data_IF_219621262732
#
_entry.id   IF_219621262732
#
_cell.length_a   1.000
_cell.length_b   1.000
_cell.length_c   1.000
_cell.angle_alpha   90.00
_cell.angle_beta   90.00
_cell.angle_gamma   90.00
#
_symmetry.space_group_name_H-M   'P 1'
#
loop_
_entity.id
_entity.type
_entity.pdbx_description
1 polymer ?
#
# COMPACT_ATOMS: atom_id res chain seq x y z
N UNK A 1 -20.85 -77.49 29.77
CA UNK A 1 -19.59 -77.51 29.10
C UNK A 1 -19.64 -76.89 27.54
N UNK A 2 -18.78 -75.89 26.49
CA UNK A 2 -18.88 -75.40 25.29
C UNK A 2 -20.07 -74.51 25.17
N UNK A 3 -20.04 -73.07 25.72
CA UNK A 3 -18.68 -72.13 24.82
C UNK A 3 -18.29 -71.94 23.35
N UNK A 4 -19.51 -70.86 23.60
CA UNK A 4 -19.18 -69.52 22.36
C UNK A 4 -18.76 -68.63 22.99
N UNK A 5 -17.19 -68.66 22.30
CA UNK A 5 -16.82 -67.27 22.17
C UNK A 5 -16.97 -66.30 20.87
N UNK A 6 -17.36 -64.84 21.45
CA UNK A 6 -17.47 -64.19 20.66
C UNK A 6 -16.44 -63.34 20.00
N UNK A 7 -15.65 -63.11 18.56
CA UNK A 7 -14.70 -62.52 18.70
C UNK A 7 -14.99 -61.31 17.98
N UNK A 8 -14.30 -60.14 19.08
CA UNK A 8 -14.15 -58.67 18.77
C UNK A 8 -12.92 -58.46 18.26
N UNK A 9 -12.73 -58.15 17.05
CA UNK A 9 -11.95 -57.24 15.82
C UNK A 9 -11.86 -56.61 16.64
N UNK A 10 -10.85 -55.69 17.27
CA UNK A 10 -10.75 -54.22 17.38
C UNK A 10 -9.64 -53.47 16.15
N UNK A 11 -10.79 -53.33 15.47
CA UNK A 11 -9.60 -52.69 13.91
C UNK A 11 -9.05 -50.86 15.08
N UNK A 12 -7.66 -50.53 15.13
CA UNK A 12 -7.50 -50.02 15.55
C UNK A 12 -7.01 -48.85 14.50
N UNK A 13 -7.78 -48.04 13.78
CA UNK A 13 -7.27 -47.20 12.94
C UNK A 13 -6.52 -46.29 13.06
N UNK A 14 -4.91 -46.17 12.85
CA UNK A 14 -4.12 -45.69 13.22
C UNK A 14 -4.23 -44.21 12.01
N UNK A 15 -4.94 -43.25 11.87
CA UNK A 15 -4.88 -42.29 11.27
C UNK A 15 -3.88 -41.68 11.60
N UNK A 16 -2.38 -42.35 10.89
CA UNK A 16 -1.37 -41.15 10.51
C UNK A 16 -1.77 -40.02 9.58
N UNK A 17 -1.87 -39.04 10.02
CA UNK A 17 -2.15 -37.81 9.21
C UNK A 17 -0.24 -37.39 8.78
N UNK A 18 -0.52 -37.59 7.55
CA UNK A 18 0.69 -37.44 6.90
C UNK A 18 0.99 -35.50 7.14
N UNK A 19 2.24 -35.22 7.28
CA UNK A 19 2.47 -33.88 7.24
C UNK A 19 2.75 -33.55 5.54
N UNK A 20 1.14 -32.52 5.77
CA UNK A 20 1.65 -32.13 4.08
C UNK A 20 3.13 -31.34 3.61
N UNK A 21 4.00 -31.98 3.24
CA UNK A 21 5.19 -31.66 3.14
C UNK A 21 4.32 -30.38 1.60
N UNK A 22 4.72 -29.50 2.16
CA UNK A 22 4.43 -28.23 1.51
C UNK A 22 5.07 -28.25 0.16
N UNK A 23 4.91 -28.70 -1.00
CA UNK A 23 5.51 -28.92 -2.10
C UNK A 23 6.32 -27.55 -2.32
N UNK A 24 7.19 -28.12 -3.40
CA UNK A 24 7.97 -27.30 -4.18
C UNK A 24 7.36 -25.78 -4.83
N UNK A 25 7.84 -24.39 -4.69
CA UNK A 25 6.76 -23.53 -5.34
C UNK A 25 7.33 -23.38 -6.83
N UNK A 26 6.13 -23.38 -7.45
CA UNK A 26 6.60 -23.39 -9.09
C UNK A 26 5.27 -22.07 -9.81
N UNK A 27 5.67 -21.05 -9.59
CA UNK A 27 5.00 -19.97 -10.27
C UNK A 27 4.65 -19.99 -11.17
N UNK A 28 3.93 -19.56 -12.32
CA UNK A 28 3.77 -18.80 -13.67
C UNK A 28 3.48 -17.59 -13.27
N UNK A 29 4.44 -16.39 -13.41
CA UNK A 29 4.72 -15.45 -13.11
C UNK A 29 3.80 -14.66 -15.08
N UNK A 30 3.09 -13.62 -14.55
CA UNK A 30 2.14 -13.06 -15.02
C UNK A 30 2.48 -11.89 -15.24
N UNK A 31 2.74 -11.14 -17.18
CA UNK A 31 2.49 -9.49 -16.53
C UNK A 31 1.21 -9.00 -16.51
N UNK A 32 0.85 -8.03 -15.71
CA UNK A 32 -0.19 -7.11 -15.40
C UNK A 32 -0.06 -5.56 -14.99
N UNK A 33 -0.60 -4.81 -14.91
CA UNK A 33 -0.27 -3.34 -15.05
C UNK A 33 -0.35 -2.85 -13.68
N UNK A 34 -0.62 -4.18 -12.05
CA UNK A 34 0.07 -3.69 -11.09
C UNK A 34 1.46 -4.68 -10.65
N UNK A 35 1.95 -5.35 -11.53
CA UNK A 35 3.57 -5.66 -11.39
C UNK A 35 4.45 -4.67 -11.16
N UNK A 36 5.60 -5.00 -10.26
CA UNK A 36 6.64 -3.85 -10.73
C UNK A 36 7.07 -3.57 -11.87
N UNK A 37 7.92 -2.39 -12.05
CA UNK A 37 8.52 -1.99 -13.63
C UNK A 37 9.70 -3.03 -13.78
N UNK A 38 10.04 -3.27 -12.78
CA UNK A 38 11.55 -4.82 -12.81
C UNK A 38 11.47 -5.71 -11.61
N UNK A 39 11.45 -7.09 -12.37
CA UNK A 39 11.29 -7.93 -11.50
C UNK A 39 12.92 -8.97 -11.49
N UNK A 40 13.06 -8.93 -10.14
CA UNK A 40 14.24 -10.05 -10.45
C UNK A 40 13.63 -11.60 -9.96
N UNK A 41 13.62 -12.48 -10.47
CA UNK A 41 13.29 -13.68 -10.29
C UNK A 41 14.69 -14.96 -9.90
N UNK A 42 14.67 -15.65 -8.72
CA UNK A 42 15.78 -16.79 -8.69
C UNK A 42 15.05 -18.00 -8.71
N UNK A 43 15.45 -18.85 -9.91
CA UNK A 43 15.45 -20.08 -9.91
C UNK A 43 16.44 -21.18 -9.43
N UNK A 44 15.65 -21.78 -8.38
CA UNK A 44 16.49 -22.67 -7.59
C UNK A 44 16.71 -23.95 -8.35
N UNK A 45 15.88 -24.81 -9.22
CA UNK A 45 16.38 -25.73 -9.98
C UNK A 45 17.49 -25.62 -10.86
N UNK A 46 17.20 -24.48 -11.85
CA UNK A 46 18.17 -23.88 -12.87
C UNK A 46 19.29 -23.56 -12.25
N UNK A 47 19.59 -22.90 -10.80
CA UNK A 47 20.58 -21.91 -10.58
C UNK A 47 20.46 -20.94 -11.58
N UNK A 48 19.50 -20.09 -11.45
CA UNK A 48 19.51 -19.07 -12.51
C UNK A 48 18.81 -18.03 -12.00
N UNK A 49 19.11 -16.39 -11.99
CA UNK A 49 18.71 -15.15 -12.19
C UNK A 49 18.23 -14.57 -12.88
N UNK A 50 17.02 -14.39 -12.98
CA UNK A 50 16.21 -13.87 -14.48
C UNK A 50 16.33 -12.85 -13.64
N UNK A 51 16.14 -11.10 -14.61
CA UNK A 51 15.68 -9.72 -14.86
C UNK A 51 14.46 -9.54 -15.61
N UNK A 52 13.04 -9.30 -14.87
CA UNK A 52 12.62 -9.23 -15.92
C UNK A 52 11.55 -7.67 -15.92
N UNK A 53 11.25 -7.45 -16.90
CA UNK A 53 10.70 -5.82 -17.46
C UNK A 53 9.20 -6.07 -17.85
N UNK A 54 7.75 -5.40 -16.56
CA UNK A 54 6.95 -4.85 -16.95
C UNK A 54 6.45 -4.63 -18.24
N UNK A 55 6.52 -5.11 -19.20
CA UNK A 55 6.12 -4.68 -20.53
C UNK A 55 5.32 -5.90 -20.65
N UNK A 56 4.37 -6.09 -21.45
CA UNK A 56 3.47 -7.01 -22.02
C UNK A 56 3.77 -7.51 -23.16
N UNK A 57 4.20 -8.97 -23.16
CA UNK A 57 4.26 -9.71 -22.00
C UNK A 57 5.54 -9.44 -21.25
N UNK A 58 5.92 -10.28 -19.81
CA UNK A 58 7.16 -9.89 -19.02
C UNK A 58 8.38 -10.22 -20.19
N UNK A 59 9.18 -9.47 -20.44
CA UNK A 59 10.49 -9.27 -21.26
C UNK A 59 11.70 -9.80 -20.25
N UNK A 60 12.19 -10.46 -20.70
CA UNK A 60 13.38 -10.96 -20.08
C UNK A 60 14.58 -9.92 -20.70
N UNK A 61 15.21 -9.28 -19.59
CA UNK A 61 16.25 -8.57 -19.66
C UNK A 61 18.12 -9.38 -19.33
N UNK A 62 18.03 -9.75 -18.63
CA UNK A 62 18.94 -10.66 -18.33
C UNK A 62 18.30 -11.91 -17.87
N UNK A 63 19.58 -12.98 -18.10
CA UNK A 63 19.47 -14.30 -17.31
C UNK A 63 21.07 -14.36 -17.13
N UNK A 64 21.26 -15.01 -16.05
CA UNK A 64 22.26 -15.15 -15.36
C UNK A 64 22.12 -16.26 -14.51
N UNK A 65 23.74 -16.74 -14.26
CA UNK A 65 24.20 -18.11 -13.33
C UNK A 65 24.18 -17.93 -12.37
N UNK A 66 23.62 -18.37 -11.18
CA UNK A 66 23.47 -17.82 -10.02
C UNK A 66 24.09 -19.53 -9.04
N UNK A 67 24.04 -19.41 -7.65
CA UNK A 67 23.94 -20.77 -6.81
C UNK A 67 23.27 -20.09 -5.95
N UNK A 68 22.82 -21.63 -5.19
CA UNK A 68 21.84 -20.75 -3.81
C UNK A 68 22.36 -22.06 -2.91
N UNK A 69 21.12 -22.43 -1.80
CA UNK A 69 21.54 -23.54 -0.92
C UNK A 69 21.97 -24.34 -0.89
N UNK A 70 22.56 -25.03 -0.23
CA UNK A 70 23.55 -26.53 -0.39
C UNK A 70 22.05 -27.54 -0.30
N UNK A 71 20.85 -27.48 0.28
CA UNK A 71 19.23 -28.11 0.51
C UNK A 71 18.50 -27.44 -0.32
N UNK A 72 17.93 -29.03 -1.02
CA UNK A 72 16.67 -28.17 -1.81
C UNK A 72 15.16 -28.11 -0.98
N UNK A 73 14.30 -27.76 -1.56
CA UNK A 73 12.99 -27.33 -1.11
C UNK A 73 13.25 -25.76 -0.70
N UNK A 74 12.07 -25.29 0.38
CA UNK A 74 11.87 -24.26 1.15
C UNK A 74 12.24 -24.28 2.20
N UNK A 75 13.36 -22.87 2.80
CA UNK A 75 13.79 -22.83 3.98
C UNK A 75 12.53 -22.94 5.22
N UNK A 76 12.92 -23.43 6.29
CA UNK A 76 12.17 -23.98 7.38
C UNK A 76 12.75 -22.95 8.57
N UNK A 77 14.60 -24.26 8.71
CA UNK A 77 14.82 -23.57 10.39
C UNK A 77 16.42 -22.82 9.77
N UNK A 78 16.67 -22.03 11.03
CA UNK A 78 18.02 -22.03 11.12
C UNK A 78 18.87 -23.09 11.23
N UNK A 79 19.97 -22.77 9.93
CA UNK A 79 20.89 -23.89 9.75
C UNK A 79 20.25 -25.04 8.69
N UNK A 80 19.37 -25.02 8.26
CA UNK A 80 18.64 -25.80 7.04
C UNK A 80 19.05 -25.99 5.61
N UNK A 81 20.32 -24.80 5.47
CA UNK A 81 20.56 -24.77 4.36
C UNK A 81 20.23 -24.68 3.21
N UNK A 82 18.95 -23.98 3.40
CA UNK A 82 18.03 -23.77 2.71
C UNK A 82 17.73 -22.40 1.58
N UNK A 83 17.43 -22.12 0.61
CA UNK A 83 17.14 -20.77 -0.23
C UNK A 83 15.74 -20.70 0.63
N UNK A 84 14.99 -19.49 0.84
CA UNK A 84 13.83 -19.53 1.12
C UNK A 84 12.88 -19.73 0.15
N UNK A 85 11.49 -20.15 -0.33
CA UNK A 85 10.55 -19.89 -1.30
C UNK A 85 9.67 -18.50 -1.03
N UNK A 86 9.21 -17.81 -2.03
CA UNK A 86 8.22 -16.64 -1.72
C UNK A 86 9.16 -15.43 -2.32
N UNK A 87 8.47 -14.20 -2.00
CA UNK A 87 8.63 -12.84 -2.69
C UNK A 87 9.10 -12.11 -1.57
N UNK A 88 10.38 -11.58 -1.55
CA UNK A 88 11.45 -11.48 -0.69
C UNK A 88 11.64 -9.93 -0.83
N UNK A 89 12.66 -8.48 -0.61
CA UNK A 89 12.61 -7.44 -0.45
C UNK A 89 13.83 -6.91 -0.48
N UNK A 90 14.64 -6.40 -0.52
CA UNK A 90 16.32 -5.57 -0.72
C UNK A 90 16.22 -4.57 0.20
N UNK A 91 16.74 -4.87 1.57
CA UNK A 91 16.77 -4.14 2.48
C UNK A 91 17.68 -3.42 2.41
N UNK A 92 18.73 -3.37 1.76
CA UNK A 92 20.12 -2.02 1.75
C UNK A 92 21.53 -3.02 1.06
N UNK A 93 22.50 -1.93 0.89
CA UNK A 93 23.70 -2.84 0.22
C UNK A 93 24.56 -2.93 1.25
N UNK A 94 25.32 -3.85 1.00
CA UNK A 94 26.70 -3.80 1.91
C UNK A 94 27.95 -3.68 0.90
N UNK A 95 29.04 -3.13 1.20
CA UNK A 95 30.15 -3.30 0.20
C UNK A 95 31.61 -3.40 1.38
N UNK A 96 31.31 -3.79 2.65
CA UNK A 96 32.50 -3.27 3.56
C UNK A 96 32.18 -4.78 4.59
N UNK A 97 33.35 -5.50 5.44
CA UNK A 97 33.53 -6.74 6.04
C UNK A 97 33.35 -7.54 5.57
N UNK A 98 33.10 -7.89 4.32
CA UNK A 98 32.77 -9.15 3.68
C UNK A 98 33.57 -10.56 3.44
N UNK A 99 33.54 -11.39 3.90
CA UNK A 99 34.89 -12.25 3.05
C UNK A 99 34.03 -12.73 1.49
N UNK A 100 35.35 -11.98 0.94
CA UNK A 100 35.26 -12.03 -0.38
C UNK A 100 35.31 -13.20 -1.19
N UNK A 101 36.31 -14.47 -0.60
CA UNK A 101 36.40 -15.19 -1.05
C UNK A 101 34.12 -16.04 -1.48
N UNK A 102 33.59 -15.93 -0.14
CA UNK A 102 32.19 -16.31 0.25
C UNK A 102 31.00 -15.28 -0.30
N UNK A 103 31.27 -14.02 -0.33
CA UNK A 103 30.20 -13.26 -0.45
C UNK A 103 30.81 -11.85 -1.66
N UNK A 104 32.17 -11.85 -1.90
CA UNK A 104 32.46 -10.78 -3.17
C UNK A 104 31.90 -9.83 -2.80
N UNK A 105 32.30 -8.66 -3.58
CA UNK A 105 32.21 -7.18 -3.44
C UNK A 105 31.27 -6.55 -2.77
N UNK A 106 30.01 -6.95 -3.03
CA UNK A 106 28.57 -6.65 -2.62
C UNK A 106 27.95 -7.77 -2.06
N UNK A 107 27.02 -7.07 -1.07
CA UNK A 107 25.79 -8.14 -0.65
C UNK A 107 24.18 -7.74 -0.20
N UNK A 108 23.25 -7.77 -0.46
CA UNK A 108 22.02 -7.19 -0.84
C UNK A 108 21.02 -8.21 -0.16
N UNK A 109 21.52 -7.26 1.62
CA UNK A 109 19.99 -8.41 2.48
C UNK A 109 18.77 -8.17 2.35
N UNK A 110 18.15 -9.29 1.58
CA UNK A 110 16.38 -9.87 1.69
C UNK A 110 15.42 -9.82 3.26
N UNK A 111 14.52 -9.34 3.36
CA UNK A 111 13.52 -9.11 4.20
C UNK A 111 13.38 -10.94 4.98
N UNK A 112 13.74 -11.56 4.86
CA UNK A 112 13.76 -13.16 4.72
C UNK A 112 13.92 -12.80 6.70
N UNK A 113 13.22 -13.54 7.43
CA UNK A 113 11.51 -13.93 6.92
C UNK A 113 11.29 -12.88 6.86
N UNK A 114 9.84 -13.21 6.23
CA UNK A 114 9.13 -11.90 6.01
C UNK A 114 7.94 -12.40 6.57
N UNK A 115 6.85 -11.28 6.70
CA UNK A 115 5.55 -11.64 7.54
C UNK A 115 4.68 -13.22 7.52
N UNK A 116 5.06 -13.47 6.08
CA UNK A 116 3.83 -14.95 6.26
C UNK A 116 5.02 -16.12 6.15
N UNK A 117 6.60 -15.80 6.54
CA UNK A 117 7.34 -16.76 6.91
C UNK A 117 7.50 -16.95 8.02
N UNK A 118 7.12 -15.90 9.09
CA UNK A 118 6.87 -16.02 10.79
C UNK A 118 5.64 -16.14 11.02
N UNK A 119 4.59 -16.33 10.31
CA UNK A 119 3.43 -16.83 10.93
C UNK A 119 3.18 -18.11 10.26
N UNK A 120 4.48 -18.60 9.36
CA UNK A 120 4.72 -20.04 8.98
C UNK A 120 5.71 -20.54 10.42
N UNK A 121 5.94 -19.94 10.86
CA UNK A 121 7.20 -20.53 11.92
C UNK A 121 8.53 -20.81 11.63
N UNK A 122 8.90 -20.52 10.16
CA UNK A 122 10.38 -19.85 9.85
C UNK A 122 10.70 -19.02 10.59
N UNK A 123 11.99 -19.92 10.92
CA UNK A 123 13.35 -19.65 11.99
C UNK A 123 14.69 -19.33 10.85
N UNK A 124 15.33 -18.36 11.23
CA UNK A 124 16.80 -18.02 10.55
C UNK A 124 16.90 -16.68 10.32
N UNK A 125 18.10 -15.86 9.54
CA UNK A 125 18.06 -14.63 8.95
C UNK A 125 19.38 -14.72 7.81
N UNK A 126 19.75 -13.35 7.44
CA UNK A 126 20.87 -13.65 6.67
C UNK A 126 20.66 -14.16 5.32
N UNK A 127 19.80 -14.60 4.72
CA UNK A 127 19.69 -14.71 3.42
C UNK A 127 19.70 -12.98 2.32
N UNK A 128 21.06 -13.65 1.69
CA UNK A 128 21.06 -11.95 0.94
C UNK A 128 21.49 -12.53 -0.64
N UNK A 129 21.19 -11.71 -1.35
CA UNK A 129 21.60 -11.68 -3.16
C UNK A 129 22.87 -10.79 -2.97
N UNK A 130 24.07 -11.73 -3.63
CA UNK A 130 25.49 -11.38 -3.31
C UNK A 130 26.37 -12.00 -4.34
N UNK A 131 27.57 -11.40 -3.86
CA UNK A 131 28.67 -11.48 -5.31
C UNK A 131 29.60 -12.43 -5.03
N UNK A 132 30.82 -12.98 -5.47
CA UNK A 132 30.97 -14.15 -5.15
C UNK A 132 32.80 -14.34 -5.66
N UNK A 133 33.93 -13.76 -4.80
CA UNK A 133 34.94 -14.75 -5.19
C UNK A 133 35.71 -15.65 -5.81
N UNK A 134 35.23 -16.85 -6.03
CA UNK A 134 35.20 -18.31 -6.40
C UNK A 134 34.32 -18.61 -7.91
N UNK A 135 34.47 -19.53 -8.38
CA UNK A 135 34.22 -20.26 -9.21
C UNK A 135 32.51 -20.90 -8.77
N UNK A 136 31.06 -20.32 -9.54
CA UNK A 136 29.97 -20.57 -8.84
C UNK A 136 30.04 -22.71 -9.00
N UNK A 137 29.72 -22.94 -7.93
CA UNK A 137 29.04 -24.38 -8.36
C UNK A 137 28.13 -24.20 -7.70
N UNK A 138 26.81 -25.29 -8.09
CA UNK A 138 25.16 -25.19 -7.77
C UNK A 138 25.33 -25.79 -6.73
N UNK A 139 24.22 -25.06 -5.41
CA UNK A 139 23.97 -25.26 -4.29
C UNK A 139 25.17 -25.22 -3.71
N UNK A 140 26.14 -23.93 -3.20
CA UNK A 140 27.57 -24.33 -2.56
C UNK A 140 27.26 -23.07 -1.63
N UNK A 141 26.24 -22.41 -1.41
CA UNK A 141 25.62 -21.48 -0.11
C UNK A 141 24.84 -22.07 1.33
N UNK A 142 25.01 -21.47 2.13
CA UNK A 142 24.09 -22.00 3.18
C UNK A 142 22.57 -21.20 2.97
N UNK A 143 22.19 -20.39 2.35
CA UNK A 143 20.89 -20.08 2.00
C UNK A 143 20.79 -19.21 0.83
N UNK A 144 22.10 -18.14 1.13
CA UNK A 144 21.98 -16.92 0.30
C UNK A 144 21.97 -17.34 -1.43
N UNK A 145 21.57 -16.15 -2.04
CA UNK A 145 21.56 -16.35 -3.77
C UNK A 145 23.05 -16.00 -3.83
N UNK A 146 24.12 -16.50 -4.60
CA UNK A 146 25.25 -15.80 -5.49
C UNK A 146 25.38 -15.63 -7.05
N UNK A 147 25.96 -14.80 -7.33
CA UNK A 147 26.53 -14.76 -8.81
C UNK A 147 27.84 -14.40 -8.67
N UNK A 148 28.42 -14.39 -9.51
CA UNK A 148 29.92 -14.15 -10.14
C UNK A 148 30.06 -12.35 -9.82
N UNK A 149 30.85 -12.23 -9.51
CA UNK A 149 31.42 -10.41 -9.04
C UNK A 149 31.14 -10.13 -10.13
N UNK A 150 31.30 -9.95 -11.43
CA UNK A 150 31.24 -9.34 -12.13
C UNK A 150 29.70 -9.12 -12.90
N UNK A 151 29.26 -9.95 -12.69
CA UNK A 151 27.93 -10.00 -12.98
C UNK A 151 27.09 -9.36 -12.01
N UNK A 152 27.31 -9.42 -10.96
CA UNK A 152 26.71 -8.66 -9.76
C UNK A 152 26.25 -7.06 -9.82
N UNK A 153 27.84 -6.85 -9.78
CA UNK A 153 28.46 -5.56 -10.03
C UNK A 153 27.61 -4.79 -11.42
N UNK A 154 27.21 -5.75 -12.29
CA UNK A 154 26.25 -5.54 -13.41
C UNK A 154 25.08 -4.93 -13.05
N UNK A 155 24.39 -5.83 -12.32
CA UNK A 155 22.81 -4.90 -11.63
C UNK A 155 23.15 -3.81 -10.95
N UNK A 156 23.97 -3.38 -10.46
CA UNK A 156 24.49 -1.94 -9.05
C UNK A 156 22.80 -1.37 -9.33
N UNK A 157 23.33 -0.66 -10.55
CA UNK A 157 21.74 0.25 -10.56
C UNK A 157 20.42 -0.26 -10.89
N UNK A 158 19.85 -1.71 -10.84
CA UNK A 158 18.85 -2.12 -10.57
C UNK A 158 18.26 -2.58 -9.48
N UNK A 159 19.38 -3.03 -8.81
CA UNK A 159 19.16 -3.47 -7.04
C UNK A 159 18.73 -3.10 -5.97
N UNK A 160 18.63 -1.78 -6.35
CA UNK A 160 17.74 -0.47 -4.86
C UNK A 160 16.80 -1.40 -4.20
N UNK A 161 17.28 -0.45 -3.00
CA UNK A 161 16.41 -0.81 -1.81
C UNK A 161 14.89 -0.46 -2.24
N UNK A 162 14.06 -2.35 -1.72
CA UNK A 162 12.72 -2.44 -2.47
C UNK A 162 12.35 -2.96 -3.26
N UNK A 163 13.43 -3.23 -4.33
CA UNK A 163 13.49 -3.74 -5.14
C UNK A 163 13.03 -5.78 -4.81
N UNK A 164 11.59 -6.36 -5.48
CA UNK A 164 11.39 -7.19 -5.20
C UNK A 164 11.90 -8.63 -6.13
N UNK A 165 12.46 -9.24 -5.29
CA UNK A 165 12.92 -10.95 -5.14
C UNK A 165 12.15 -11.86 -5.57
N UNK A 166 11.96 -12.49 -6.70
CA UNK A 166 10.81 -13.83 -6.44
C UNK A 166 11.59 -15.00 -6.47
N UNK A 167 11.73 -15.95 -5.53
CA UNK A 167 12.27 -17.21 -5.12
C UNK A 167 11.80 -18.23 -5.07
N UNK A 168 11.91 -19.15 -5.94
CA UNK A 168 10.95 -20.46 -6.43
C UNK A 168 11.90 -21.77 -6.68
N UNK A 169 11.15 -22.32 -6.65
CA UNK A 169 12.24 -24.05 -6.80
C UNK A 169 12.33 -23.98 -8.43
N UNK A 170 11.14 -23.85 -9.42
CA UNK A 170 10.97 -23.59 -10.56
C UNK A 170 10.60 -22.12 -11.20
N UNK A 171 11.00 -21.55 -12.04
CA UNK A 171 10.52 -20.53 -12.57
C UNK A 171 9.86 -20.38 -14.03
N UNK A 172 8.26 -20.20 -14.35
CA UNK A 172 7.96 -20.21 -15.70
C UNK A 172 7.12 -18.52 -15.39
N UNK A 173 7.40 -17.83 -16.85
CA UNK A 173 6.54 -17.01 -17.11
C UNK A 173 5.75 -16.64 -18.54
N UNK A 174 4.35 -16.49 -18.33
CA UNK A 174 3.48 -16.02 -19.86
C UNK A 174 3.46 -14.90 -20.05
N UNK A 175 2.66 -14.55 -21.25
CA UNK A 175 2.66 -13.36 -22.05
C UNK A 175 0.55 -13.80 -21.53
N UNK A 176 0.39 -14.70 -21.21
CA UNK A 176 -1.47 -14.45 -21.22
C UNK A 176 -1.51 -13.97 -20.23
N UNK A 177 -2.51 -12.68 -19.98
CA UNK A 177 -3.47 -12.72 -18.87
C UNK A 177 -3.63 -13.92 -18.01
N UNK A 178 -3.80 -13.84 -16.81
CA UNK A 178 -3.89 -15.28 -15.87
C UNK A 178 -5.03 -14.47 -14.87
N UNK A 179 -4.91 -15.81 -13.72
CA UNK A 179 -5.72 -15.13 -12.53
C UNK A 179 -4.87 -13.97 -11.89
N UNK A 180 -3.49 -14.19 -11.69
CA UNK A 180 -2.78 -13.29 -11.16
C UNK A 180 -3.34 -11.39 -11.45
N UNK A 181 -3.90 -11.65 -13.13
CA UNK A 181 -3.51 -9.95 -13.21
C UNK A 181 -5.06 -9.63 -12.06
N UNK A 182 -6.27 -10.34 -12.55
CA UNK A 182 -7.48 -10.33 -11.86
C UNK A 182 -7.80 -9.83 -10.27
N UNK A 183 -6.69 -10.73 -9.77
CA UNK A 183 -6.45 -10.65 -7.97
C UNK A 183 -6.10 -9.60 -8.39
N UNK A 184 -4.59 -9.18 -8.91
CA UNK A 184 -4.10 -7.93 -8.80
C UNK A 184 -4.88 -7.05 -8.38
N UNK A 185 -5.55 -6.97 -9.05
CA UNK A 185 -6.98 -5.59 -9.68
C UNK A 185 -7.51 -5.50 -7.95
N UNK A 186 -8.29 -6.61 -7.79
CA UNK A 186 -8.99 -6.90 -6.72
C UNK A 186 -8.18 -6.48 -5.25
N UNK A 187 -7.18 -6.51 -5.29
CA UNK A 187 -6.30 -6.41 -4.44
C UNK A 187 -5.47 -4.82 -3.69
N UNK A 188 -5.84 -4.35 -5.13
CA UNK A 188 -5.05 -2.78 -5.61
C UNK A 188 -6.33 -2.39 -4.86
N UNK A 189 -7.65 -2.68 -5.65
CA UNK A 189 -8.61 -2.10 -4.88
C UNK A 189 -9.34 -1.86 -3.35
N UNK A 190 -8.55 -3.61 -2.60
CA UNK A 190 -9.02 -3.72 -1.26
C UNK A 190 -8.09 -2.65 -0.89
N UNK A 191 -6.62 -2.40 -1.21
CA UNK A 191 -5.98 -1.21 -0.79
C UNK A 191 -6.59 0.26 -0.53
N UNK A 192 -7.45 0.13 -1.87
CA UNK A 192 -7.77 1.97 -1.71
C UNK A 192 -8.63 1.65 -1.15
N UNK A 193 -9.74 1.09 -0.86
CA UNK A 193 -10.84 1.21 0.45
C UNK A 193 -10.60 0.76 1.75
N UNK A 194 -9.28 0.52 2.36
CA UNK A 194 -8.47 0.30 3.09
C UNK A 194 -8.54 1.42 3.62
N UNK A 195 -7.66 2.08 3.07
CA UNK A 195 -7.70 3.71 3.22
C UNK A 195 -8.61 4.37 2.90
N UNK A 196 -9.39 4.50 2.22
CA UNK A 196 -11.34 5.15 2.40
C UNK A 196 -11.96 5.12 3.59
N UNK A 197 -11.83 3.33 4.64
CA UNK A 197 -12.19 3.21 5.16
C UNK A 197 -11.55 4.00 6.41
N UNK A 198 -9.48 4.07 6.57
CA UNK A 198 -9.35 4.22 7.51
C UNK A 198 -9.29 6.15 7.39
N UNK A 199 -9.68 6.78 6.10
CA UNK A 199 -9.91 8.02 6.22
C UNK A 199 -11.15 8.69 6.66
N UNK A 200 -12.53 7.19 6.66
CA UNK A 200 -13.74 7.57 7.18
C UNK A 200 -13.63 7.52 8.85
N UNK A 201 -12.84 6.70 9.10
CA UNK A 201 -12.33 6.64 10.50
C UNK A 201 -13.66 5.26 10.91
N UNK A 202 -13.68 4.86 9.79
CA UNK A 202 -14.56 3.14 10.24
C UNK A 202 -13.92 2.16 11.05
N UNK A 203 -14.92 1.41 11.48
CA UNK A 203 -14.67 -0.12 12.23
C UNK A 203 -14.52 -0.92 10.86
N UNK A 204 -14.65 -0.76 9.88
CA UNK A 204 -14.58 -1.43 8.50
C UNK A 204 -13.29 -1.58 8.66
N UNK A 205 -12.39 -0.88 8.49
CA UNK A 205 -11.26 -0.40 8.83
C UNK A 205 -10.22 -1.82 9.14
N UNK A 206 -10.98 -2.38 10.44
CA UNK A 206 -10.55 -3.36 10.96
C UNK A 206 -10.89 -4.72 10.39
N UNK A 207 -12.04 -5.01 9.89
CA UNK A 207 -12.44 -5.64 8.68
C UNK A 207 -11.40 -6.15 7.70
N UNK A 208 -10.88 -5.57 7.69
CA UNK A 208 -9.14 -5.91 6.68
C UNK A 208 -8.13 -6.32 6.69
N UNK A 209 -8.08 -7.25 8.37
CA UNK A 209 -7.24 -7.41 8.57
C UNK A 209 -7.61 -8.97 9.34
N UNK A 210 -6.45 -10.30 9.20
CA UNK A 210 -6.87 -11.17 9.83
C UNK A 210 -5.97 -10.98 11.57
N UNK A 211 -6.39 -10.90 12.58
CA UNK A 211 -6.32 -10.83 13.71
C UNK A 211 -5.21 -11.66 14.23
N UNK A 212 -5.53 -13.24 13.78
CA UNK A 212 -4.64 -14.01 14.14
C UNK A 212 -2.90 -14.05 13.56
N UNK A 213 -2.78 -13.65 12.06
CA UNK A 213 -1.64 -13.58 11.56
C UNK A 213 -1.32 -12.53 11.84
N UNK A 214 -1.98 -11.36 11.68
CA UNK A 214 -1.23 -10.06 12.72
C UNK A 214 -0.62 -10.02 13.59
N UNK A 215 -0.79 -11.11 14.87
CA UNK A 215 -0.64 -11.14 15.96
C UNK A 215 0.63 -12.22 15.67
N UNK A 216 0.84 -13.05 14.93
CA UNK A 216 1.91 -14.06 14.96
C UNK A 216 2.81 -13.55 13.57
N UNK A 217 2.50 -12.38 12.96
CA UNK A 217 3.54 -11.79 12.34
C UNK A 217 4.44 -10.94 13.22
N UNK A 218 4.18 -10.87 14.33
CA UNK A 218 4.91 -9.89 15.00
C UNK A 218 4.00 -8.32 15.59
N UNK A 219 2.80 -8.37 15.19
CA UNK A 219 2.05 -7.09 15.30
C UNK A 219 0.71 -7.64 16.79
N UNK A 220 0.04 -7.21 17.91
CA UNK A 220 -0.34 -7.79 18.71
C UNK A 220 -1.92 -7.05 17.81
N UNK A 221 -2.78 -7.76 17.32
CA UNK A 221 -4.10 -6.95 16.90
C UNK A 221 -4.54 -6.21 17.71
N UNK A 222 -4.87 -6.65 18.82
CA UNK A 222 -5.75 -6.17 19.68
C UNK A 222 -5.47 -5.02 20.02
N UNK A 223 -3.77 -4.77 20.57
CA UNK A 223 -3.05 -3.44 20.89
C UNK A 223 -3.39 -2.45 19.58
N UNK A 224 -3.08 -2.85 18.60
CA UNK A 224 -3.21 -2.32 17.20
C UNK A 224 -4.55 -1.50 17.10
N UNK A 225 -5.64 -2.23 17.14
CA UNK A 225 -6.76 -1.78 17.36
C UNK A 225 -7.18 -0.93 18.36
N UNK A 226 -6.68 -1.28 19.27
CA UNK A 226 -7.48 -0.25 20.70
C UNK A 226 -6.55 1.26 20.37
N UNK A 227 -5.26 1.34 19.84
CA UNK A 227 -3.97 2.23 18.97
C UNK A 227 -5.32 3.05 18.13
N UNK A 228 -5.78 2.78 17.43
CA UNK A 228 -6.37 3.10 16.16
C UNK A 228 -7.46 3.63 16.45
N UNK A 229 -8.75 2.80 17.28
CA UNK A 229 -9.68 3.45 17.76
C UNK A 229 -9.74 4.99 18.63
N UNK A 230 -8.22 4.81 19.14
CA UNK A 230 -8.17 6.27 20.02
C UNK A 230 -7.77 7.18 18.95
N UNK A 231 -7.26 6.87 18.07
CA UNK A 231 -6.82 8.05 17.24
C UNK A 231 -7.93 8.80 16.51
N UNK A 232 -8.83 7.67 15.65
CA UNK A 232 -10.45 7.93 15.52
C UNK A 232 -10.97 8.56 16.38
N UNK A 233 -10.95 8.33 17.50
CA UNK A 233 -11.77 9.37 18.12
C UNK A 233 -10.84 10.48 18.67
N UNK A 234 -9.78 10.64 18.36
CA UNK A 234 -9.02 11.74 19.01
C UNK A 234 -8.94 13.00 17.95
N UNK A 235 -9.09 12.82 16.43
CA UNK A 235 -9.03 13.71 15.40
C UNK A 235 -9.74 13.69 14.45
N UNK A 236 -10.91 15.02 14.68
CA UNK A 236 -11.65 15.33 13.82
C UNK A 236 -11.52 15.00 12.63
N UNK A 237 -10.61 14.65 11.79
CA UNK A 237 -10.41 14.46 10.45
C UNK A 237 -9.31 13.69 10.25
N UNK A 238 -9.78 12.89 9.46
CA UNK A 238 -8.37 11.82 8.86
C UNK A 238 -8.50 12.07 7.43
N UNK A 239 -7.12 11.58 6.54
CA UNK A 239 -7.45 12.14 5.74
C UNK A 239 -6.19 10.91 4.75
N UNK A 240 -6.45 9.62 4.47
CA UNK A 240 -5.02 8.73 3.54
C UNK A 240 -4.96 8.73 1.98
N UNK A 241 -4.00 9.16 1.41
CA UNK A 241 -3.59 8.97 0.20
C UNK A 241 -2.71 7.73 0.22
N UNK A 242 -2.72 6.99 -0.68
CA UNK A 242 -2.04 5.56 -1.40
C UNK A 242 -2.11 5.52 -2.76
N UNK A 243 -0.70 5.45 -3.13
CA UNK A 243 -0.22 5.61 -4.41
C UNK A 243 0.90 4.63 -4.83
N UNK A 244 1.30 4.50 -6.03
CA UNK A 244 2.00 3.40 -6.79
C UNK A 244 1.83 2.21 -6.09
N UNK A 245 0.95 1.63 -6.38
CA UNK A 245 0.09 -0.01 -5.79
C UNK A 245 0.35 -0.79 -6.47
N UNK A 246 1.84 -1.54 -5.86
CA UNK A 246 1.86 -2.85 -6.97
C UNK A 246 1.81 -4.21 -6.00
N UNK A 247 1.33 -5.10 -6.60
CA UNK A 247 1.10 -6.61 -6.30
C UNK A 247 1.99 -7.88 -6.71
N UNK A 248 2.05 -9.01 -5.64
CA UNK A 248 2.40 -9.65 -6.64
C UNK A 248 2.11 -11.06 -5.55
N UNK A 249 2.24 -12.53 -6.22
CA UNK A 249 2.28 -13.72 -5.62
C UNK A 249 3.01 -14.54 -5.16
N UNK A 250 2.88 -14.64 -3.72
CA UNK A 250 3.73 -15.82 -3.40
C UNK A 250 3.37 -17.29 -3.34
N UNK A 251 3.84 -17.98 -2.74
CA UNK A 251 3.32 -19.03 -2.29
C UNK A 251 1.89 -19.14 -1.40
N UNK A 252 1.05 -19.50 -2.16
CA UNK A 252 -0.45 -19.18 -0.85
C UNK A 252 -0.74 -18.22 -0.02
N UNK A 253 0.16 -16.99 -0.85
CA UNK A 253 -0.53 -15.60 -0.45
C UNK A 253 -0.15 -14.75 -1.37
N UNK A 254 -0.02 -13.02 -1.25
CA UNK A 254 0.17 -12.23 -1.97
C UNK A 254 0.70 -11.38 -0.98
N UNK A 255 1.74 -10.27 -1.68
CA UNK A 255 1.93 -9.26 -1.21
C UNK A 255 1.71 -7.74 -1.97
N UNK A 256 1.33 -6.81 -1.22
CA UNK A 256 1.15 -5.43 -2.34
C UNK A 256 1.92 -4.68 -1.52
N UNK A 257 2.77 -3.44 -2.30
CA UNK A 257 3.08 -2.22 -1.78
C UNK A 257 3.46 -1.29 -2.35
N UNK A 258 3.32 0.09 -1.63
CA UNK A 258 2.21 1.29 -2.17
C UNK A 258 3.50 2.36 -0.84
N UNK A 259 3.01 3.48 -1.66
CA UNK A 259 3.27 4.63 -1.04
C UNK A 259 1.62 4.77 0.00
N UNK A 260 1.80 5.60 0.68
CA UNK A 260 1.11 6.05 1.53
C UNK A 260 0.86 7.32 2.69
N UNK A 261 0.61 8.31 2.34
CA UNK A 261 0.25 9.57 2.97
C UNK A 261 -0.86 9.84 4.08
N UNK A 262 -0.36 9.81 5.36
CA UNK A 262 -1.70 10.42 6.07
C UNK A 262 -1.82 11.57 6.63
N UNK A 263 -2.68 12.22 6.84
CA UNK A 263 -2.86 13.69 6.89
C UNK A 263 -3.92 13.31 7.97
N UNK A 264 -3.80 14.74 9.31
CA UNK A 264 -4.62 15.10 10.13
C UNK A 264 -3.99 16.39 11.09
N UNK A 265 -4.98 17.28 11.01
CA UNK A 265 -4.55 18.42 11.80
C UNK A 265 -3.32 19.16 11.42
N UNK A 266 -1.89 18.94 11.63
CA UNK A 266 -0.89 19.83 11.40
C UNK A 266 0.39 18.84 10.89
N UNK A 267 -0.25 17.60 11.19
CA UNK A 267 0.40 16.05 10.98
C UNK A 267 0.40 15.96 9.37
N UNK A 268 1.58 15.52 8.76
CA UNK A 268 1.53 14.81 7.48
C UNK A 268 2.36 13.83 7.97
N UNK A 269 2.26 12.71 7.20
CA UNK A 269 2.99 11.26 7.40
C UNK A 269 3.02 10.81 6.25
N UNK A 270 4.55 10.57 5.64
CA UNK A 270 4.47 9.90 4.33
C UNK A 270 5.23 8.46 5.08
N UNK A 271 4.81 7.57 4.72
CA UNK A 271 5.58 6.07 4.72
C UNK A 271 5.47 5.23 3.36
N UNK A 272 6.01 4.18 3.00
CA UNK A 272 6.28 3.22 2.17
C UNK A 272 5.26 1.97 3.05
N UNK A 273 4.37 0.86 2.81
CA UNK A 273 4.25 -0.14 3.34
C UNK A 273 3.64 -1.20 2.40
N UNK A 274 4.13 -2.08 3.17
CA UNK A 274 3.55 -3.87 2.40
C UNK A 274 2.84 -4.16 3.43
N UNK A 275 1.82 -4.67 2.68
CA UNK A 275 0.53 -5.61 3.39
C UNK A 275 0.75 -7.36 3.03
N UNK A 276 0.61 -7.94 3.39
CA UNK A 276 1.06 -9.78 3.26
C UNK A 276 -0.90 -10.01 3.34
N UNK A 277 -1.15 -10.23 2.09
CA UNK A 277 -2.47 -10.81 2.19
C UNK A 277 -2.52 -12.27 2.30
N UNK A 278 -3.24 -13.17 3.20
CA UNK A 278 -3.77 -14.70 3.70
C UNK A 278 -5.12 -14.57 3.11
N UNK A 279 -5.52 -15.55 2.48
CA UNK A 279 -7.24 -16.03 2.30
C UNK A 279 -7.59 -16.66 3.54
N UNK A 280 -8.60 -16.27 3.96
CA UNK A 280 -9.71 -16.87 4.71
C UNK A 280 -10.11 -18.24 4.55
N UNK A 281 -11.12 -18.68 5.59
CA UNK A 281 -11.81 -19.96 4.91
C UNK A 281 -13.39 -19.76 4.34
N UNK A 282 -13.78 -18.63 4.21
CA UNK A 282 -14.68 -17.62 3.51
C UNK A 282 -13.82 -17.42 1.88
N UNK A 283 -12.80 -18.06 1.74
CA UNK A 283 -12.15 -17.06 0.48
C UNK A 283 -11.96 -15.92 0.63
N UNK A 284 -11.89 -15.13 1.55
CA UNK A 284 -11.69 -13.33 1.53
C UNK A 284 -9.98 -13.22 1.86
N UNK A 285 -9.57 -12.42 0.94
CA UNK A 285 -8.17 -11.53 1.39
C UNK A 285 -8.11 -10.86 2.24
N UNK A 286 -7.56 -11.55 3.31
CA UNK A 286 -6.99 -10.42 5.03
C UNK A 286 -5.82 -10.36 5.14
N UNK A 287 -5.46 -8.83 5.48
CA UNK A 287 -4.38 -8.75 5.25
C UNK A 287 -3.80 -9.30 7.13
N UNK A 288 -3.06 -10.06 6.97
CA UNK A 288 -2.36 -10.97 7.85
C UNK A 288 -0.82 -10.23 8.66
N UNK A 289 -0.16 -9.59 7.48
CA UNK A 289 0.83 -9.03 8.24
C UNK A 289 1.41 -7.98 7.23
N UNK A 290 2.40 -7.08 8.03
CA UNK A 290 2.91 -5.80 7.50
C UNK A 290 4.10 -5.44 7.63
N UNK A 291 4.74 -4.71 6.92
CA UNK A 291 6.39 -3.72 7.03
C UNK A 291 5.68 -2.62 6.37
N UNK A 292 6.56 -1.36 7.10
CA UNK A 292 6.86 -0.02 6.93
C UNK A 292 8.06 0.58 6.47
N UNK A 293 8.39 0.58 5.33
CA UNK A 293 9.25 1.03 4.27
C UNK A 293 9.26 2.91 4.03
N UNK A 294 10.51 3.34 3.35
CA UNK A 294 10.63 4.46 3.18
C UNK A 294 9.50 4.49 1.93
N UNK A 295 9.21 5.83 2.00
CA UNK A 295 8.19 6.42 0.43
C UNK A 295 8.80 7.33 -0.25
N UNK A 296 8.11 7.02 -1.26
CA UNK A 296 8.85 7.75 -3.12
C UNK A 296 8.51 9.50 -2.23
N UNK A 297 10.13 10.03 -2.81
CA UNK A 297 10.08 11.18 -2.04
C UNK A 297 8.81 12.36 -2.97
N UNK A 298 8.63 13.12 -2.75
CA UNK A 298 7.55 13.90 -3.23
C UNK A 298 5.90 13.57 -2.89
N UNK A 299 6.15 12.81 -2.45
CA UNK A 299 4.33 12.27 -1.91
C UNK A 299 3.38 13.06 -1.36
N UNK A 300 4.12 14.58 -0.79
CA UNK A 300 3.26 15.61 -0.16
C UNK A 300 2.64 16.37 -1.33
N UNK A 301 3.71 16.32 -2.73
CA UNK A 301 3.44 17.23 -3.58
C UNK A 301 2.39 16.54 -4.62
N UNK A 302 2.45 15.28 -4.63
CA UNK A 302 1.33 14.50 -5.29
C UNK A 302 0.09 14.69 -4.65
N UNK A 303 0.23 14.90 -3.14
CA UNK A 303 -1.03 14.61 -2.58
C UNK A 303 -1.86 15.72 -2.39
N UNK A 304 -1.25 16.73 -2.57
CA UNK A 304 -2.10 18.00 -2.88
C UNK A 304 -2.39 18.56 -4.55
N UNK A 305 -1.86 17.86 -5.02
CA UNK A 305 -2.29 17.79 -6.59
C UNK A 305 -3.19 16.89 -7.03
N UNK A 306 -3.74 15.48 -5.94
CA UNK A 306 -4.60 14.71 -6.49
C UNK A 306 -5.63 15.56 -5.72
N UNK A 307 -5.80 16.36 -4.24
CA UNK A 307 -6.68 17.19 -3.47
C UNK A 307 -6.91 18.13 -4.35
N UNK A 308 -6.24 18.95 -5.09
CA UNK A 308 -6.41 19.90 -5.90
C UNK A 308 -7.53 19.61 -7.08
N UNK A 309 -6.93 18.31 -7.45
CA UNK A 309 -7.99 17.59 -9.22
C UNK A 309 -9.20 17.60 -8.09
N UNK A 310 -9.14 16.77 -7.00
CA UNK A 310 -10.84 16.76 -6.48
C UNK A 310 -11.28 17.96 -6.10
N UNK A 311 -10.94 19.15 -5.42
CA UNK A 311 -11.51 20.73 -5.02
C UNK A 311 -11.79 21.29 -5.72
N UNK A 312 -11.35 21.25 -7.06
CA UNK A 312 -10.90 22.70 -8.09
C UNK A 312 -12.35 22.63 -8.72
N UNK A 313 -13.23 21.39 -9.30
CA UNK A 313 -14.46 20.99 -9.07
C UNK A 313 -15.70 21.75 -8.41
N UNK A 314 -15.36 21.03 -7.07
CA UNK A 314 -16.35 21.80 -6.09
C UNK A 314 -16.06 23.05 -5.50
N UNK A 315 -14.78 23.90 -5.60
CA UNK A 315 -14.91 25.38 -5.95
C UNK A 315 -15.91 25.69 -6.73
N UNK A 316 -15.54 25.35 -8.18
CA UNK A 316 -16.43 26.17 -9.27
C UNK A 316 -17.73 25.58 -8.69
N UNK A 317 -18.62 24.47 -8.57
CA UNK A 317 -19.66 23.85 -8.47
C UNK A 317 -20.48 25.01 -7.01
N UNK A 318 -19.76 25.64 -6.08
CA UNK A 318 -20.03 26.34 -5.50
C UNK A 318 -20.25 28.11 -5.13
N UNK A 319 -19.30 28.44 -6.24
CA UNK A 319 -19.76 29.74 -7.11
C UNK A 319 -20.85 29.41 -8.08
N UNK A 320 -21.00 28.75 -8.86
CA UNK A 320 -22.27 28.46 -9.73
C UNK A 320 -23.70 28.25 -8.66
N UNK A 321 -23.68 27.88 -7.80
CA UNK A 321 -24.81 27.54 -6.69
C UNK A 321 -24.70 29.35 -5.93
N UNK A 322 -23.78 30.00 -6.08
CA UNK A 322 -23.75 31.37 -5.41
C UNK A 322 -24.15 32.36 -6.37
N UNK A 323 -23.54 32.18 -7.79
CA UNK A 323 -24.11 32.98 -8.57
C UNK A 323 -25.83 32.79 -8.85
N UNK A 324 -26.09 31.51 -9.39
CA UNK A 324 -27.81 31.01 -9.65
C UNK A 324 -28.08 31.75 -8.05
N UNK A 325 -27.72 31.74 -6.87
CA UNK A 325 -28.94 31.69 -5.88
C UNK A 325 -29.53 30.65 -5.44
N UNK A 326 -29.14 29.20 -5.82
CA UNK A 326 -29.24 28.23 -5.14
C UNK A 326 -28.47 27.80 -3.38
N UNK A 327 -29.80 27.92 -3.05
CA UNK A 327 -29.41 28.42 -1.18
C UNK A 327 -29.17 27.30 -1.15
N UNK A 328 -29.65 26.14 -1.11
CA UNK A 328 -29.50 24.76 -1.03
C UNK A 328 -28.45 23.92 -1.61
N UNK A 329 -28.23 24.29 -2.48
CA UNK A 329 -26.72 23.74 -3.17
C UNK A 329 -25.46 24.26 -2.40
N UNK A 330 -25.67 25.93 -2.21
CA UNK A 330 -24.64 26.31 -2.10
C UNK A 330 -24.52 26.36 -0.46
N UNK A 331 -25.31 26.15 0.53
CA UNK A 331 -25.29 25.85 2.07
C UNK A 331 -24.91 24.32 1.77
N UNK A 332 -25.03 23.67 1.31
CA UNK A 332 -24.66 21.98 0.96
C UNK A 332 -22.94 22.18 0.97
N UNK A 333 -22.00 23.30 0.76
CA UNK A 333 -20.58 22.68 0.74
C UNK A 333 -19.99 23.21 2.38
N UNK A 334 -20.79 23.82 3.00
CA UNK A 334 -20.63 24.03 4.31
C UNK A 334 -20.41 22.84 5.29
N UNK A 335 -19.42 22.69 6.27
CA UNK A 335 -19.59 22.37 7.35
C UNK A 335 -20.37 22.22 8.87
N UNK A 336 -21.08 21.72 9.29
CA UNK A 336 -22.84 22.54 10.15
C UNK A 336 -22.08 23.58 10.99
N UNK A 337 -20.53 23.34 11.40
CA UNK A 337 -19.61 23.94 11.88
C UNK A 337 -19.05 25.04 11.81
N UNK A 338 -18.74 25.30 10.29
CA UNK A 338 -18.22 26.69 9.51
C UNK A 338 -18.55 27.74 9.67
N UNK A 339 -17.51 28.31 9.44
CA UNK A 339 -17.24 29.27 10.19
C UNK A 339 -16.87 30.55 8.72
N UNK A 340 -17.92 31.62 8.32
CA UNK A 340 -17.68 32.67 7.70
C UNK A 340 -17.75 34.40 7.97
N UNK A 341 -16.63 34.71 8.08
CA UNK A 341 -16.46 35.95 8.88
C UNK A 341 -17.12 36.05 10.37
N UNK A 342 -18.15 36.21 10.43
CA UNK A 342 -18.84 36.37 11.96
C UNK A 342 -19.49 35.12 11.98
N UNK A 343 -20.05 34.84 11.34
CA UNK A 343 -20.90 33.84 10.84
C UNK A 343 -20.48 32.85 11.59
N UNK A 344 -21.21 31.68 11.71
CA UNK A 344 -21.07 30.61 12.86
C UNK A 344 -22.08 29.67 12.44
N UNK A 345 -21.74 28.65 11.96
CA UNK A 345 -22.88 27.31 11.49
C UNK A 345 -23.56 27.26 10.42
N UNK A 346 -23.39 26.40 9.37
CA UNK A 346 -23.74 26.52 8.02
C UNK A 346 -25.51 26.73 8.29
N UNK A 347 -25.83 26.73 8.86
CA UNK A 347 -27.50 26.83 9.26
C UNK A 347 -27.31 28.77 9.05
N UNK A 348 -26.95 29.47 9.76
CA UNK A 348 -26.57 31.10 9.94
C UNK A 348 -26.04 31.43 8.63
N UNK A 349 -24.94 30.68 7.92
CA UNK A 349 -24.59 30.96 6.56
C UNK A 349 -25.74 31.24 5.80
N UNK A 350 -26.44 30.33 6.05
CA UNK A 350 -27.74 30.12 4.73
C UNK A 350 -28.82 31.23 4.83
N UNK A 351 -29.26 31.13 6.27
CA UNK A 351 -30.23 32.12 6.72
C UNK A 351 -29.44 33.40 6.33
N UNK A 352 -28.53 34.18 6.37
CA UNK A 352 -28.01 35.32 6.35
C UNK A 352 -28.03 35.47 4.58
N UNK A 353 -27.77 34.49 3.90
CA UNK A 353 -27.40 34.19 2.27
C UNK A 353 -29.24 34.41 2.16
N UNK A 354 -29.88 34.03 2.69
CA UNK A 354 -31.17 33.82 1.89
C UNK A 354 -32.01 35.49 2.23
N UNK A 355 -31.95 35.83 3.47
CA UNK A 355 -32.34 37.62 3.32
C UNK A 355 -31.54 38.41 2.47
N UNK A 356 -30.20 38.14 1.87
CA UNK A 356 -29.21 39.19 1.32
C UNK A 356 -29.98 38.86 -0.27
N UNK A 357 -30.51 37.54 -0.93
CA UNK A 357 -30.53 37.26 -1.91
C UNK A 357 -31.99 38.02 -2.07
N UNK A 358 -32.84 38.10 -1.14
CA UNK A 358 -33.79 38.79 -1.70
C UNK A 358 -33.87 39.83 -2.24
N UNK A 359 -33.08 40.61 -1.60
CA UNK A 359 -32.96 42.30 -2.24
C UNK A 359 -31.49 42.24 -3.73
N UNK A 360 -30.22 41.49 -2.97
CA UNK A 360 -29.08 41.81 -3.87
C UNK A 360 -28.73 40.24 -4.09
N UNK A 361 -29.46 40.23 -5.04
CA UNK A 361 -29.65 38.93 -5.83
C UNK A 361 -28.17 38.77 -6.55
N UNK A 362 -27.44 37.77 -6.39
CA UNK A 362 -26.44 37.38 -7.32
C UNK A 362 -26.40 37.30 -8.61
N UNK A 363 -25.79 37.74 -9.43
CA UNK A 363 -25.50 38.05 -10.82
C UNK A 363 -24.37 37.52 -11.26
N UNK A 364 -23.25 37.55 -10.90
CA UNK A 364 -22.14 37.38 -11.26
C UNK A 364 -21.38 36.63 -9.89
N UNK A 365 -20.61 35.83 -10.14
CA UNK A 365 -19.29 35.52 -9.22
C UNK A 365 -18.00 35.14 -9.84
N UNK A 366 -17.28 35.96 -10.66
CA UNK A 366 -15.88 35.19 -10.84
C UNK A 366 -14.74 34.44 -9.63
N UNK A 367 -14.04 33.64 -10.75
CA UNK A 367 -12.74 32.84 -9.68
C UNK A 367 -11.70 32.98 -10.91
N UNK A 368 -10.47 33.36 -10.54
CA UNK A 368 -9.40 33.85 -11.31
C UNK A 368 -8.44 33.49 -10.04
N UNK A 369 -7.15 32.80 -10.09
CA UNK A 369 -5.83 32.25 -9.68
C UNK A 369 -6.39 31.49 -8.74
N UNK A 370 -7.11 30.49 -8.66
CA UNK A 370 -7.30 29.54 -8.06
C UNK A 370 -5.62 28.62 -7.36
N UNK A 371 -5.48 28.51 -6.56
CA UNK A 371 -4.40 28.11 -5.88
C UNK A 371 -4.67 27.64 -4.58
N UNK A 372 -3.68 26.26 -4.21
CA UNK A 372 -4.40 25.55 -3.04
C UNK A 372 -3.03 24.82 -2.55
N UNK A 373 -3.02 25.00 -1.24
CA UNK A 373 -2.19 24.89 0.02
C UNK A 373 -2.72 23.97 1.03
N UNK A 374 -1.48 23.10 1.54
CA UNK A 374 -2.24 22.49 3.17
C UNK A 374 -2.12 23.55 3.78
N UNK A 375 -3.41 23.00 4.86
CA UNK A 375 -3.73 23.76 6.06
C UNK A 375 -4.23 22.84 7.06
N UNK A 376 -3.67 23.09 8.45
CA UNK A 376 -3.98 22.77 9.57
C UNK A 376 -5.45 21.61 9.82
N UNK A 377 -6.81 22.79 8.95
CA UNK A 377 -7.89 22.60 8.65
C UNK A 377 -7.92 21.15 7.83
N UNK A 378 -7.31 20.85 6.97
CA UNK A 378 -7.07 20.17 5.25
C UNK A 378 -6.20 20.67 4.36
N UNK A 379 -7.15 21.52 3.79
CA UNK A 379 -6.32 22.15 2.09
C UNK A 379 -7.33 23.35 2.30
N UNK A 380 -6.23 24.43 2.21
CA UNK A 380 -7.03 26.19 1.70
C UNK A 380 -6.65 26.34 -0.10
N UNK A 381 -8.07 26.66 -0.28
CA UNK A 381 -8.29 27.30 -1.78
C UNK A 381 -8.25 28.43 -1.90
N UNK A 382 -7.23 29.28 -2.23
CA UNK A 382 -7.18 30.36 -2.34
C UNK A 382 -7.19 31.18 -3.55
N UNK A 383 -8.47 32.18 -3.88
CA UNK A 383 -8.27 32.51 -5.42
C UNK A 383 -8.67 34.51 -5.41
N UNK A 384 -8.74 34.83 -6.50
CA UNK A 384 -9.53 36.22 -6.57
C UNK A 384 -10.92 36.22 -7.00
N UNK A 385 -11.49 36.63 -6.19
CA UNK A 385 -13.42 36.48 -6.14
C UNK A 385 -13.41 38.38 -6.77
N UNK A 386 -14.25 38.10 -7.82
CA UNK A 386 -15.12 39.35 -8.58
C UNK A 386 -16.62 39.14 -8.04
N UNK A 387 -17.26 39.88 -7.74
CA UNK A 387 -19.08 39.75 -7.70
C UNK A 387 -20.11 40.92 -8.10
N UNK A 388 -20.63 40.77 -8.91
CA UNK A 388 -21.93 41.40 -9.49
C UNK A 388 -23.45 41.41 -8.60
N UNK A 389 -24.35 41.89 -8.37
CA UNK A 389 -25.38 42.28 -7.81
C UNK A 389 -26.46 42.74 -8.55
N UNK A 390 -27.88 42.75 -8.44
CA UNK A 390 -29.03 42.56 -8.97
C UNK A 390 -28.99 44.45 -8.94
N UNK A 391 -28.65 45.07 -7.68
CA UNK A 391 -28.61 46.46 -7.07
C UNK A 391 -27.31 47.33 -7.81
N UNK A 392 -26.01 46.54 -8.48
CA UNK A 392 -25.44 47.16 -9.44
C UNK A 392 -24.46 47.17 -8.49
N UNK A 393 -24.14 46.89 -7.39
CA UNK A 393 -23.25 46.51 -6.65
C UNK A 393 -21.85 45.63 -6.97
N UNK A 394 -21.32 46.39 -7.27
CA UNK A 394 -19.92 45.33 -6.93
C UNK A 394 -18.42 45.41 -6.16
N UNK A 395 -17.72 43.92 -6.27
CA UNK A 395 -16.46 44.00 -5.43
C UNK A 395 -15.64 43.26 -6.06
N UNK A 396 -14.38 43.30 -5.44
CA UNK A 396 -13.10 42.80 -5.55
C UNK A 396 -12.56 42.21 -4.88
N UNK A 397 -11.75 41.16 -4.64
CA UNK A 397 -11.39 40.47 -3.80
C UNK A 397 -10.50 39.21 -3.24
N UNK A 398 -9.64 39.19 -2.49
CA UNK A 398 -8.95 37.73 -2.39
C UNK A 398 -9.84 37.04 -0.96
N UNK A 399 -10.09 36.06 -2.01
CA UNK A 399 -11.32 34.64 -0.63
C UNK A 399 -10.10 33.35 -0.57
N UNK A 400 -10.54 32.92 1.04
CA UNK A 400 -9.84 31.46 1.09
C UNK A 400 -10.91 31.09 1.63
N UNK A 401 -11.10 30.09 1.11
CA UNK A 401 -11.86 28.06 1.68
C UNK A 401 -11.01 27.48 1.93
N UNK A 402 -11.00 26.74 3.50
CA UNK A 402 -10.79 25.92 4.33
C UNK A 402 -11.86 24.41 3.96
N UNK A 403 -11.15 23.75 3.03
CA UNK A 403 -11.61 22.47 3.50
C UNK A 403 -11.27 21.25 4.33
N UNK A 404 -12.20 20.72 5.05
CA UNK A 404 -11.72 19.43 5.40
C UNK A 404 -12.36 18.08 5.06
N UNK A 405 -11.74 16.58 4.89
CA UNK A 405 -12.72 15.65 4.64
C UNK A 405 -13.41 15.60 5.74
N UNK A 406 -14.58 14.96 5.32
CA UNK A 406 -15.66 14.16 6.25
C UNK A 406 -16.17 12.95 5.61
N UNK A 407 -17.13 12.28 6.56
CA UNK A 407 -17.82 10.74 5.92
C UNK A 407 -18.09 11.13 4.66
N UNK A 408 -18.85 12.23 4.22
CA UNK A 408 -19.46 12.73 2.61
C UNK A 408 -18.89 13.17 2.07
N UNK A 409 -17.58 13.53 1.92
CA UNK A 409 -16.68 13.88 1.21
C UNK A 409 -16.31 15.38 1.86
N UNK A 410 -15.47 16.27 0.80
CA UNK A 410 -15.03 17.75 1.20
C UNK A 410 -16.23 18.39 1.67
N UNK A 411 -15.73 19.48 2.88
CA UNK A 411 -16.94 20.73 3.28
C UNK A 411 -16.17 21.45 3.76
N UNK A 412 -16.61 22.75 3.56
CA UNK A 412 -15.95 24.15 3.56
C UNK A 412 -16.45 24.48 5.00
N UNK A 413 -14.86 24.53 5.62
CA UNK A 413 -14.96 24.80 7.69
C UNK A 413 -14.89 25.99 8.01
N UNK A 414 -13.87 26.49 6.94
CA UNK A 414 -13.72 28.29 7.30
C UNK A 414 -13.39 28.97 5.70
N UNK A 415 -14.53 30.20 5.80
CA UNK A 415 -14.42 30.89 4.52
C UNK A 415 -13.86 32.29 5.07
N UNK A 416 -13.27 33.60 4.35
CA UNK A 416 -12.37 34.31 5.03
C UNK A 416 -12.40 35.51 3.78
N UNK A 417 -12.66 36.07 3.25
CA UNK A 417 -12.48 37.21 2.30
C UNK A 417 -11.81 38.64 2.43
N UNK A 418 -11.24 39.17 1.85
CA UNK A 418 -10.39 40.62 2.05
C UNK A 418 -10.57 41.32 0.68
N UNK A 419 -10.98 42.72 0.98
CA UNK A 419 -10.75 43.27 -0.22
C UNK A 419 -9.36 43.67 -1.32
N UNK A 420 -9.30 43.68 -2.61
CA UNK A 420 -7.96 43.93 -2.93
C UNK A 420 -7.72 45.56 -3.42
#
# INVERSE_FOLDING_TARGET
MKGLTAACLLILSLLTALPSFAGAWRPVLHSHEQGPELLVAVDKARQQLFMLSRRSPLKLLKSLPCTTGQSNGDKLVQGDLRTPEGVYFIQSRLRGGLDWELYGDVAYPLNYPNPVDRIRGKTGSGIWLHGRGKQLVPRDTRGCVALADPDIDGLENDLATGTPVVIADELNWTDTPGEDQLLARKLVSSVQQWAKDWSRRSDDFFAHYDPEGMTRSGVDFQWFQNRKQRIFSSHPWIDVMVENVHALPGPGYWVTWFDQLYRTGSLTSAVGKRLYWLQDDDGNWRIAGREITDAAPDLQKTYLEHRAQTLAPLVRSWADAWETGDLDTYAGFYDPHAVQGSRRGADHIRDYKAQLWEEKRPLRVGLQDLDFRLHSGGIAATFIQTYEDATGYEDKGRKTLVFTPTGQGWRIVSEQWSAL
#
